data_IF_238756296823
#
_entry.id   IF_238756296823
#
_cell.length_a   1.000
_cell.length_b   1.000
_cell.length_c   1.000
_cell.angle_alpha   90.00
_cell.angle_beta   90.00
_cell.angle_gamma   90.00
#
_symmetry.space_group_name_H-M   'P 1'
#
loop_
_entity.id
_entity.type
_entity.pdbx_description
1 polymer ?
#
# COMPACT_ATOMS: atom_id res chain seq x y z
N UNK A 1 16.80 19.18 10.62
CA UNK A 1 16.33 19.26 9.30
C UNK A 1 17.92 20.37 8.68
N UNK A 2 18.14 19.37 7.76
CA UNK A 2 19.18 20.41 6.20
C UNK A 2 18.23 21.29 5.80
N UNK A 3 18.43 22.47 5.39
CA UNK A 3 17.60 23.11 4.40
C UNK A 3 17.91 23.30 3.35
N UNK A 4 16.88 22.87 2.11
CA UNK A 4 17.49 22.80 0.60
C UNK A 4 16.49 23.82 0.35
N UNK A 5 16.94 24.47 -0.73
CA UNK A 5 16.05 25.29 -1.60
C UNK A 5 16.16 24.80 -2.91
N UNK A 6 14.95 24.90 -3.63
CA UNK A 6 14.51 24.52 -4.83
C UNK A 6 14.13 25.61 -5.79
N UNK A 7 13.84 25.53 -6.74
CA UNK A 7 13.27 26.34 -7.54
C UNK A 7 12.14 26.08 -8.49
N UNK A 8 11.16 26.02 -8.35
CA UNK A 8 9.95 25.13 -9.11
C UNK A 8 9.37 26.53 -10.28
N UNK A 9 8.79 25.72 -11.58
CA UNK A 9 8.13 26.33 -12.32
C UNK A 9 6.75 27.10 -11.74
N UNK A 10 6.53 28.07 -12.21
CA UNK A 10 5.71 28.70 -11.56
C UNK A 10 4.36 27.87 -11.57
N UNK A 11 3.89 27.47 -12.78
CA UNK A 11 2.79 26.67 -12.46
C UNK A 11 2.57 25.62 -11.52
N UNK A 12 3.54 25.04 -11.14
CA UNK A 12 3.95 24.00 -10.21
C UNK A 12 3.99 24.49 -8.94
N UNK A 13 4.32 25.64 -9.14
CA UNK A 13 4.24 26.19 -7.25
C UNK A 13 3.04 26.65 -7.39
N UNK A 14 1.98 27.12 -8.19
CA UNK A 14 0.80 27.37 -7.96
C UNK A 14 -0.10 26.17 -7.21
N UNK A 15 0.36 25.15 -8.34
CA UNK A 15 -0.41 23.94 -7.58
C UNK A 15 -0.41 23.46 -6.38
N UNK A 16 0.89 23.22 -6.28
CA UNK A 16 1.57 22.84 -4.90
C UNK A 16 0.60 23.75 -3.42
N UNK A 17 0.72 25.00 -3.59
CA UNK A 17 0.17 26.01 -2.40
C UNK A 17 -1.14 25.89 -2.50
N UNK A 18 -1.82 25.64 -3.33
CA UNK A 18 -3.15 25.16 -3.50
C UNK A 18 -3.53 23.32 -2.82
N UNK A 19 -2.72 22.71 -2.66
CA UNK A 19 -2.60 21.42 -2.46
C UNK A 19 -2.49 21.67 -1.22
N UNK A 20 -1.42 22.38 -0.41
CA UNK A 20 -0.58 22.47 0.90
C UNK A 20 -1.61 23.52 1.24
N UNK A 21 -2.75 24.30 1.11
CA UNK A 21 -3.83 24.87 1.71
C UNK A 21 -4.81 23.97 1.91
N UNK A 22 -5.37 23.38 1.15
CA UNK A 22 -6.60 21.94 0.88
C UNK A 22 -6.38 20.85 2.03
N UNK A 23 -4.86 19.99 2.15
CA UNK A 23 -4.92 19.07 2.67
C UNK A 23 -3.29 19.03 3.42
N UNK A 24 -2.98 19.96 4.05
CA UNK A 24 -2.09 19.89 5.05
C UNK A 24 -2.15 21.04 6.00
N UNK A 25 -1.07 20.93 7.05
CA UNK A 25 -1.31 21.75 8.53
C UNK A 25 0.00 22.29 7.83
N UNK A 26 0.96 22.61 7.07
CA UNK A 26 1.99 23.55 6.93
C UNK A 26 2.44 23.05 5.75
N UNK A 27 3.08 23.88 5.25
CA UNK A 27 4.14 23.93 3.63
C UNK A 27 5.27 23.02 4.08
N UNK A 28 5.81 22.78 5.17
CA UNK A 28 7.16 22.11 5.72
C UNK A 28 6.49 20.78 5.55
N UNK A 29 5.14 20.47 6.23
CA UNK A 29 5.05 18.70 6.37
C UNK A 29 4.61 18.57 5.38
N UNK A 30 3.69 19.41 3.98
CA UNK A 30 3.24 18.53 2.75
C UNK A 30 4.58 18.96 2.07
N UNK A 31 5.67 19.46 2.09
CA UNK A 31 6.79 19.17 1.54
C UNK A 31 7.42 17.84 1.84
N UNK A 32 7.57 17.57 3.02
CA UNK A 32 8.42 15.86 3.82
C UNK A 32 7.45 15.21 3.45
N UNK A 33 6.03 15.13 3.28
CA UNK A 33 5.13 13.50 3.14
C UNK A 33 5.34 13.62 1.39
N UNK A 34 4.83 14.52 0.86
CA UNK A 34 5.12 14.40 -0.37
C UNK A 34 6.37 13.94 -1.24
N UNK A 35 7.58 14.30 -0.90
CA UNK A 35 8.72 13.55 -0.87
C UNK A 35 8.57 12.32 -0.28
N UNK A 36 8.74 12.08 0.67
CA UNK A 36 8.64 10.98 0.99
C UNK A 36 7.76 9.75 0.51
N UNK A 37 6.72 9.89 -0.07
CA UNK A 37 5.40 9.40 -1.07
C UNK A 37 6.24 9.07 -2.45
N UNK A 38 6.67 10.28 -3.00
CA UNK A 38 7.29 10.18 -4.14
C UNK A 38 8.87 9.40 -4.01
N UNK A 39 9.22 9.31 -3.27
CA UNK A 39 10.62 8.50 -2.33
C UNK A 39 10.09 6.76 -3.02
N UNK A 40 8.77 6.73 -2.22
CA UNK A 40 8.91 5.41 -1.98
C UNK A 40 8.16 4.76 -3.16
N UNK A 41 7.11 5.64 -3.66
CA UNK A 41 7.09 5.58 -4.94
C UNK A 41 8.31 4.84 -6.49
N UNK A 42 9.11 5.51 -6.45
CA UNK A 42 10.08 5.56 -7.18
C UNK A 42 11.31 4.78 -6.49
N UNK A 43 11.36 4.40 -5.02
CA UNK A 43 12.37 3.35 -4.29
C UNK A 43 11.24 1.55 -4.64
N UNK A 44 10.92 1.28 -5.69
CA UNK A 44 10.83 0.20 -5.96
C UNK A 44 12.21 -0.27 -6.12
N UNK A 45 12.68 -1.33 -5.36
CA UNK A 45 13.93 -2.10 -6.13
C UNK A 45 13.87 -3.07 -7.09
N UNK A 46 14.14 -2.84 -8.02
CA UNK A 46 14.22 -3.50 -9.50
C UNK A 46 13.95 -4.79 -9.00
N UNK A 47 12.37 -5.79 -8.67
CA UNK A 47 12.68 -7.01 -7.81
C UNK A 47 13.25 -7.61 -9.25
N UNK A 48 14.89 -8.25 -8.88
CA UNK A 48 15.21 -8.95 -9.80
C UNK A 48 13.88 -10.50 -9.93
N UNK A 49 13.14 -10.64 -11.16
CA UNK A 49 12.46 -11.45 -11.50
C UNK A 49 13.15 -13.03 -11.66
N UNK A 50 14.04 -13.44 -10.84
CA UNK A 50 14.85 -14.40 -10.72
C UNK A 50 14.35 -15.61 -9.74
N UNK A 51 13.19 -15.19 -8.92
CA UNK A 51 12.48 -15.76 -8.09
C UNK A 51 11.09 -15.56 -7.60
N UNK A 52 10.72 -16.53 -8.79
CA UNK A 52 8.91 -16.80 -8.60
C UNK A 52 8.89 -18.00 -7.95
N UNK A 53 8.48 -18.09 -6.89
CA UNK A 53 7.26 -19.24 -5.84
C UNK A 53 8.47 -19.73 -4.61
N UNK A 54 7.82 -19.72 -3.38
CA UNK A 54 7.73 -20.67 -3.08
C UNK A 54 6.37 -19.95 -1.81
N UNK A 55 6.22 -18.90 -1.34
CA UNK A 55 5.12 -18.04 -0.25
C UNK A 55 3.99 -18.63 -0.41
N UNK A 56 3.46 -18.95 -1.68
CA UNK A 56 1.96 -18.89 -2.30
C UNK A 56 1.65 -20.81 -2.22
N UNK A 57 2.26 -21.38 -2.27
CA UNK A 57 2.16 -22.64 -2.31
C UNK A 57 1.86 -23.62 -0.53
N UNK A 58 2.46 -23.40 0.17
CA UNK A 58 2.55 -24.09 1.45
C UNK A 58 1.13 -23.27 2.51
N UNK A 59 0.30 -22.33 2.19
CA UNK A 59 -0.60 -21.99 2.59
C UNK A 59 -2.02 -22.57 2.30
N UNK A 60 -1.89 -22.62 1.03
CA UNK A 60 -3.64 -23.39 0.07
C UNK A 60 -3.28 -24.91 0.55
N UNK A 61 -2.23 -25.61 0.82
CA UNK A 61 -2.72 -26.95 1.38
C UNK A 61 -2.91 -27.46 2.91
N UNK A 62 -3.30 -26.60 3.54
CA UNK A 62 -3.73 -26.88 5.13
C UNK A 62 -5.41 -26.86 5.03
N UNK A 63 -5.67 -25.89 4.24
CA UNK A 63 -7.21 -25.64 4.16
C UNK A 63 -8.10 -26.41 3.31
N UNK A 64 -7.19 -27.27 2.48
CA UNK A 64 -8.22 -28.10 1.64
C UNK A 64 -8.73 -29.09 2.05
N UNK A 65 -8.08 -29.89 2.85
CA UNK A 65 -8.15 -31.09 3.81
C UNK A 65 -9.26 -31.02 4.77
N UNK A 66 -9.56 -29.68 5.70
CA UNK A 66 -10.53 -29.83 6.94
C UNK A 66 -11.59 -29.72 6.63
N UNK A 67 -12.62 -29.46 5.46
CA UNK A 67 -13.63 -29.67 4.73
C UNK A 67 -14.69 -30.87 4.37
N UNK A 68 -13.07 -31.82 4.52
CA UNK A 68 -13.89 -33.33 3.85
C UNK A 68 -14.34 -33.81 5.52
N UNK A 69 -14.07 -34.07 7.01
CA UNK A 69 -15.19 -34.46 8.09
C UNK A 69 -16.32 -33.80 8.12
N UNK A 70 -17.32 -33.83 7.81
CA UNK A 70 -18.68 -33.91 8.54
C UNK A 70 -20.10 -33.20 8.38
N UNK A 71 -20.69 -32.71 7.34
CA UNK A 71 -21.37 -31.42 7.26
C UNK A 71 -23.07 -32.09 7.22
N UNK A 72 -22.96 -33.32 7.68
CA UNK A 72 -24.29 -34.28 7.89
C UNK A 72 -25.28 -34.17 8.80
N UNK A 73 -25.24 -33.45 10.27
CA UNK A 73 -26.01 -33.51 11.11
C UNK A 73 -26.89 -32.29 11.48
N UNK A 74 -27.62 -31.84 10.59
CA UNK A 74 -29.20 -31.04 10.89
C UNK A 74 -29.90 -31.50 10.33
N UNK A 75 -30.96 -32.06 10.86
CA UNK A 75 -32.52 -32.19 10.41
C UNK A 75 -33.26 -33.41 11.51
N UNK A 76 -33.49 -32.71 12.66
CA UNK A 76 -34.44 -32.93 13.58
C UNK A 76 -35.50 -32.14 13.86
N UNK A 77 -36.77 -32.26 13.57
CA UNK A 77 -38.02 -31.42 13.75
C UNK A 77 -38.07 -30.77 12.80
N UNK A 78 -38.80 -31.08 11.96
CA UNK A 78 -40.74 -30.19 11.13
C UNK A 78 -41.22 -30.64 10.77
N UNK A 79 -42.47 -30.99 11.29
CA UNK A 79 -43.76 -30.93 11.07
C UNK A 79 -44.33 -32.49 11.16
#
# INVERSE_FOLDING_TARGET
MPIVEVTLPDELLSEFEQLVDEEFVSEEQAAEELISMGIDAYNVDVVDESEPGDDFMDGAENNLFDTASDPGNIDDDTL
#
